data_IF_000544758370
#
_entry.id   IF_000544758370
#
_cell.length_a   1.000
_cell.length_b   1.000
_cell.length_c   1.000
_cell.angle_alpha   90.00
_cell.angle_beta   90.00
_cell.angle_gamma   90.00
#
_symmetry.space_group_name_H-M   'P 1'
#
loop_
_entity.id
_entity.type
_entity.pdbx_description
1 polymer ?
#
# COMPACT_ATOMS: atom_id res chain seq x y z
N UNK A 1 -13.05 37.04 7.99
CA UNK A 1 -11.86 37.68 6.66
C UNK A 1 -10.67 37.17 7.83
N UNK A 2 -10.15 37.35 8.96
CA UNK A 2 -8.96 36.97 9.44
C UNK A 2 -8.18 35.58 9.75
N UNK A 3 -9.48 34.50 9.61
CA UNK A 3 -8.98 33.13 9.62
C UNK A 3 -8.62 32.70 8.59
N UNK A 4 -9.02 33.52 7.17
CA UNK A 4 -8.65 32.73 5.70
C UNK A 4 -7.56 33.32 5.58
N UNK A 5 -6.68 34.38 6.29
CA UNK A 5 -5.41 34.97 6.00
C UNK A 5 -4.61 33.77 6.78
N UNK A 6 -4.84 33.46 8.04
CA UNK A 6 -3.97 32.76 8.46
C UNK A 6 -4.26 30.93 7.54
N UNK A 7 -4.90 30.91 6.70
CA UNK A 7 -4.76 29.42 5.91
C UNK A 7 -3.62 29.83 4.65
N UNK A 8 -3.32 31.20 4.48
CA UNK A 8 -2.68 31.43 2.66
C UNK A 8 -1.43 30.96 2.98
N UNK A 9 -0.56 31.29 3.76
CA UNK A 9 1.01 30.18 4.60
C UNK A 9 0.85 28.71 3.78
N UNK A 10 -0.39 28.08 4.55
CA UNK A 10 -0.01 26.78 4.39
C UNK A 10 -0.87 26.12 3.10
N UNK A 11 -1.60 26.97 2.35
CA UNK A 11 -2.29 26.70 1.38
C UNK A 11 -1.21 27.23 -0.18
N UNK A 12 -0.32 28.10 0.10
CA UNK A 12 0.83 28.57 -0.84
C UNK A 12 1.78 27.60 -0.83
N UNK A 13 2.38 26.83 0.67
CA UNK A 13 3.00 25.90 0.46
C UNK A 13 3.02 24.22 -0.20
N UNK A 14 1.25 24.12 0.18
CA UNK A 14 0.78 22.70 -0.38
C UNK A 14 0.71 22.94 -1.94
N UNK A 15 0.49 24.58 -2.59
CA UNK A 15 0.63 24.19 -4.17
C UNK A 15 1.70 24.13 -4.70
N UNK A 16 2.69 25.04 -3.77
CA UNK A 16 3.79 24.90 -4.11
C UNK A 16 4.96 23.51 -4.01
N UNK A 17 4.67 22.99 -3.16
CA UNK A 17 5.51 21.48 -2.96
C UNK A 17 4.68 20.56 -3.58
N UNK A 18 3.20 20.07 -4.12
CA UNK A 18 2.39 19.33 -4.29
C UNK A 18 2.03 19.63 -5.25
N UNK A 19 1.06 21.24 -5.71
CA UNK A 19 0.47 21.14 -6.77
C UNK A 19 1.48 21.39 -8.35
N UNK A 20 2.59 22.37 -8.09
CA UNK A 20 3.30 22.79 -8.76
C UNK A 20 4.03 21.59 -9.62
N UNK A 21 4.50 20.58 -8.98
CA UNK A 21 5.47 19.43 -9.12
C UNK A 21 4.16 18.28 -9.85
N UNK A 22 3.06 18.05 -9.55
CA UNK A 22 1.95 17.60 -10.12
C UNK A 22 1.94 18.06 -11.67
N UNK A 23 1.56 19.41 -11.43
CA UNK A 23 0.82 20.24 -12.60
C UNK A 23 2.44 20.03 -13.77
N UNK A 24 3.44 19.82 -13.25
CA UNK A 24 4.86 19.67 -14.39
C UNK A 24 4.90 18.55 -14.41
N UNK A 25 4.89 17.28 -13.90
CA UNK A 25 4.08 16.12 -14.57
C UNK A 25 3.18 15.97 -15.66
N UNK A 26 2.43 16.84 -15.29
CA UNK A 26 0.75 16.59 -16.29
C UNK A 26 1.63 17.12 -17.07
N UNK A 27 2.35 18.34 -17.43
CA UNK A 27 2.95 19.22 -18.86
C UNK A 27 3.96 17.99 -19.26
N UNK A 28 4.90 17.70 -18.37
CA UNK A 28 5.65 16.76 -19.04
C UNK A 28 5.27 15.47 -19.82
N UNK A 29 4.23 14.85 -19.27
CA UNK A 29 3.31 13.85 -20.30
C UNK A 29 3.17 13.90 -21.34
N UNK A 30 2.77 15.21 -22.28
CA UNK A 30 2.51 15.76 -23.13
C UNK A 30 3.90 16.11 -24.20
N UNK A 31 4.79 15.91 -22.97
CA UNK A 31 6.72 16.42 -24.33
C UNK A 31 7.30 15.59 -24.42
N UNK A 32 7.96 15.28 -25.40
CA UNK A 32 9.13 14.25 -25.11
C UNK A 32 10.49 15.16 -24.81
N UNK A 33 10.80 14.48 -23.34
CA UNK A 33 12.17 14.93 -22.90
C UNK A 33 12.98 13.85 -22.78
N UNK A 34 13.74 13.71 -23.68
CA UNK A 34 14.71 12.28 -23.32
C UNK A 34 16.19 12.77 -23.62
N UNK A 35 16.75 11.75 -24.20
CA UNK A 35 18.20 11.78 -24.51
C UNK A 35 18.23 12.05 -25.78
N UNK A 36 17.46 11.85 -26.82
CA UNK A 36 16.68 11.70 -28.26
C UNK A 36 16.68 13.65 -28.23
N UNK A 37 16.15 13.90 -27.62
CA UNK A 37 15.77 15.52 -27.74
C UNK A 37 16.64 16.76 -26.80
N UNK A 38 18.08 15.31 -26.70
CA UNK A 38 18.61 16.34 -25.87
C UNK A 38 18.98 16.90 -24.32
N UNK A 39 17.88 15.84 -23.53
CA UNK A 39 17.01 16.61 -22.38
C UNK A 39 16.24 17.87 -22.54
N UNK A 40 15.63 18.17 -23.46
CA UNK A 40 14.66 19.26 -24.09
C UNK A 40 13.59 18.69 -23.96
N UNK A 41 12.27 19.25 -23.24
CA UNK A 41 11.13 19.17 -23.36
C UNK A 41 10.58 19.94 -24.66
N UNK A 42 10.05 19.36 -25.33
CA UNK A 42 9.81 19.49 -27.26
C UNK A 42 8.24 18.68 -27.11
N UNK A 43 7.16 19.59 -27.64
CA UNK A 43 5.71 19.22 -27.29
C UNK A 43 5.59 17.90 -28.49
N UNK A 44 5.26 16.73 -28.27
CA UNK A 44 4.79 15.57 -28.70
C UNK A 44 3.37 15.36 -29.21
N UNK A 45 2.33 16.23 -29.42
CA UNK A 45 1.58 15.56 -29.78
C UNK A 45 0.40 14.51 -29.17
N UNK A 46 1.07 14.43 -27.66
CA UNK A 46 0.35 12.93 -27.00
C UNK A 46 1.08 11.78 -27.77
N UNK A 47 2.14 11.54 -27.94
CA UNK A 47 2.84 10.29 -28.36
C UNK A 47 3.39 9.52 -27.01
N UNK A 48 3.53 10.01 -26.05
CA UNK A 48 4.01 9.33 -25.16
C UNK A 48 2.67 8.39 -24.96
N UNK A 49 1.07 9.06 -25.06
CA UNK A 49 0.33 8.59 -24.30
C UNK A 49 -0.16 7.25 -25.58
N UNK A 50 -0.13 7.72 -26.41
CA UNK A 50 -0.38 6.92 -27.88
C UNK A 50 0.47 5.30 -27.14
N UNK A 51 1.92 5.54 -27.17
CA UNK A 51 2.72 5.05 -26.52
C UNK A 51 2.62 4.15 -25.33
N UNK A 52 1.92 4.66 -24.31
CA UNK A 52 1.50 4.57 -22.72
C UNK A 52 0.25 3.26 -23.11
N UNK A 53 -0.64 3.39 -23.79
CA UNK A 53 -1.69 2.55 -24.43
C UNK A 53 -1.37 1.13 -25.16
N UNK A 54 -0.20 1.24 -25.86
CA UNK A 54 0.16 -0.05 -26.25
C UNK A 54 1.79 -0.60 -25.79
N UNK A 55 1.93 0.00 -24.26
CA UNK A 55 2.95 -0.81 -23.85
C UNK A 55 2.78 -1.76 -22.90
N UNK A 56 3.45 -2.59 -23.46
CA UNK A 56 3.11 -4.09 -22.91
C UNK A 56 3.58 -4.39 -21.52
N UNK A 57 4.67 -3.85 -21.44
CA UNK A 57 5.07 -4.04 -20.00
C UNK A 57 4.72 -3.36 -19.10
N UNK A 58 4.26 -1.94 -19.51
CA UNK A 58 3.46 -1.34 -18.60
C UNK A 58 2.14 -2.01 -18.26
N UNK A 59 1.23 -2.75 -18.85
CA UNK A 59 -0.10 -3.10 -18.29
C UNK A 59 0.41 -4.73 -18.11
N UNK A 60 1.70 -5.13 -18.13
CA UNK A 60 1.82 -6.43 -17.07
C UNK A 60 2.38 -6.19 -15.48
N UNK A 61 3.05 -5.38 -15.34
CA UNK A 61 3.59 -3.66 -14.45
C UNK A 61 1.92 -3.81 -13.16
N UNK A 62 1.18 -3.23 -14.06
CA UNK A 62 0.29 -3.09 -13.78
C UNK A 62 -0.82 -4.01 -13.38
N UNK A 63 -0.69 -5.08 -13.80
CA UNK A 63 -1.24 -6.49 -13.23
C UNK A 63 -0.78 -6.93 -11.98
N UNK A 64 0.50 -7.04 -12.09
CA UNK A 64 1.86 -7.28 -11.53
C UNK A 64 1.64 -6.63 -9.61
N UNK A 65 1.06 -4.87 -9.80
CA UNK A 65 1.50 -4.05 -8.83
C UNK A 65 -0.23 -4.49 -8.36
N UNK A 66 -1.38 -4.46 -9.16
CA UNK A 66 -2.56 -4.94 -8.86
C UNK A 66 -2.88 -6.41 -7.79
N UNK A 67 -2.11 -7.34 -8.26
CA UNK A 67 -1.85 -8.41 -7.67
C UNK A 67 -1.13 -8.48 -6.25
N UNK A 68 -0.29 -8.07 -6.30
CA UNK A 68 0.78 -7.62 -4.87
C UNK A 68 -0.35 -6.71 -3.85
N UNK A 69 -0.79 -4.97 -4.49
CA UNK A 69 -2.02 -5.00 -3.64
C UNK A 69 -3.07 -5.47 -3.10
N UNK A 70 -3.58 -6.46 -4.21
CA UNK A 70 -4.78 -7.16 -3.54
C UNK A 70 -4.44 -7.92 -2.31
N UNK A 71 -3.14 -8.82 -2.75
CA UNK A 71 -2.83 -9.67 -1.87
C UNK A 71 -2.33 -9.20 -0.13
N UNK A 72 -1.60 -8.62 -0.63
CA UNK A 72 -0.57 -7.80 0.15
C UNK A 72 -1.78 -6.98 1.42
N UNK A 73 -3.10 -6.13 0.84
CA UNK A 73 -3.61 -5.39 1.72
C UNK A 73 -4.33 -6.16 1.95
N UNK A 74 -5.18 -7.20 1.49
CA UNK A 74 -5.96 -8.20 2.07
C UNK A 74 -5.88 -8.68 3.33
N UNK A 75 -4.55 -9.48 3.50
CA UNK A 75 -3.72 -10.04 4.30
C UNK A 75 -3.64 -9.11 5.54
N UNK A 76 -3.37 -8.23 5.17
CA UNK A 76 -2.93 -7.09 6.45
C UNK A 76 -4.53 -5.95 7.14
N UNK A 77 -4.90 -6.05 6.36
CA UNK A 77 -6.45 -5.78 7.15
C UNK A 77 -7.09 -7.14 7.79
N UNK A 78 -6.86 -8.53 7.30
CA UNK A 78 -7.41 -9.47 8.19
C UNK A 78 -6.27 -9.79 9.24
N UNK A 79 -4.88 -9.58 9.37
CA UNK A 79 -4.26 -9.99 10.17
C UNK A 79 -4.34 -8.33 10.75
N UNK A 80 -4.32 -7.71 10.58
CA UNK A 80 -4.23 -5.60 11.25
C UNK A 80 -5.65 -5.72 12.78
N UNK A 81 -6.70 -6.66 12.07
CA UNK A 81 -8.13 -6.73 12.62
C UNK A 81 -7.77 -7.91 13.70
N UNK A 82 -7.29 -8.46 13.55
CA UNK A 82 -6.91 -9.84 14.41
C UNK A 82 -5.64 -9.52 15.58
N UNK A 83 -4.67 -8.28 15.39
CA UNK A 83 -4.39 -7.88 15.92
C UNK A 83 -4.73 -6.81 16.96
N UNK A 84 -5.41 -5.72 16.20
CA UNK A 84 -6.78 -4.48 16.78
C UNK A 84 -6.88 -5.40 17.75
N UNK A 85 -7.97 -6.46 17.68
CA UNK A 85 -8.98 -7.18 18.74
C UNK A 85 -8.20 -7.65 19.62
N UNK A 86 -6.90 -8.07 19.61
CA UNK A 86 -5.86 -8.23 20.86
C UNK A 86 -5.37 -7.46 21.42
N UNK A 87 -5.30 -6.38 21.25
CA UNK A 87 -4.31 -4.90 21.96
C UNK A 87 -5.78 -4.57 21.96
N UNK A 88 -6.74 -4.64 22.10
CA UNK A 88 -8.10 -3.85 22.51
C UNK A 88 -8.27 -4.60 24.08
N UNK A 89 -7.71 -5.30 23.99
CA UNK A 89 -8.08 -6.57 25.02
C UNK A 89 -7.87 -5.87 26.24
N UNK A 90 -8.20 -5.73 28.13
CA UNK A 90 -6.89 -5.13 28.70
C UNK A 90 -5.97 -5.95 29.33
N UNK A 91 -4.86 -5.58 28.65
CA UNK A 91 -3.60 -6.43 28.99
C UNK A 91 -2.36 -5.84 29.74
N UNK A 92 -2.00 -6.70 30.55
CA UNK A 92 -1.00 -6.37 31.58
C UNK A 92 -0.35 -5.50 30.42
N UNK A 93 0.58 -4.27 30.72
CA UNK A 93 1.60 -3.78 30.08
C UNK A 93 1.13 -3.61 28.65
N UNK A 94 0.27 -2.59 28.71
CA UNK A 94 -0.82 -2.58 27.28
C UNK A 94 0.27 -1.51 26.32
N UNK A 95 0.76 -0.85 27.22
CA UNK A 95 1.52 0.59 26.30
C UNK A 95 2.91 -0.33 25.95
N UNK A 96 3.74 -1.03 26.62
CA UNK A 96 4.51 -1.65 25.75
C UNK A 96 4.28 -2.37 24.86
N UNK A 97 3.42 -3.32 24.98
CA UNK A 97 3.16 -4.02 23.71
C UNK A 97 2.45 -3.36 22.44
N UNK A 98 1.57 -2.38 22.53
CA UNK A 98 1.22 -1.34 21.44
C UNK A 98 2.49 -1.02 20.76
N UNK A 99 3.65 -0.59 21.77
CA UNK A 99 4.70 0.49 21.26
C UNK A 99 5.77 -0.50 20.17
N UNK A 100 5.80 -1.77 20.55
CA UNK A 100 6.33 -2.67 20.30
C UNK A 100 5.71 -3.84 19.36
N UNK A 101 4.84 -3.71 19.17
CA UNK A 101 4.08 -4.30 17.78
C UNK A 101 4.18 -3.32 16.56
N UNK A 102 4.35 -1.88 16.89
CA UNK A 102 4.56 -0.56 15.85
C UNK A 102 6.13 -1.06 15.08
N UNK A 103 6.95 -1.51 15.68
CA UNK A 103 7.93 -1.63 15.37
C UNK A 103 8.58 -1.74 14.01
N UNK A 104 7.93 -3.17 13.23
CA UNK A 104 8.20 -3.57 11.75
C UNK A 104 7.95 -2.06 11.06
N UNK A 105 6.51 -0.89 11.42
CA UNK A 105 6.73 0.02 10.70
C UNK A 105 7.12 0.88 10.73
N UNK A 106 7.47 1.43 11.69
CA UNK A 106 8.69 2.47 11.90
C UNK A 106 10.16 2.44 11.43
N UNK A 107 10.72 0.98 11.04
CA UNK A 107 11.36 0.85 10.35
C UNK A 107 11.50 1.78 8.92
N UNK A 108 12.69 1.91 8.31
CA UNK A 108 13.14 2.80 7.13
C UNK A 108 12.68 1.40 6.10
N UNK A 109 11.54 1.81 4.83
CA UNK A 109 11.89 0.56 3.84
C UNK A 109 13.28 0.04 3.28
N UNK A 110 13.86 1.21 3.08
CA UNK A 110 14.73 0.87 2.66
C UNK A 110 16.02 -0.15 3.27
N UNK A 111 15.85 0.35 4.87
CA UNK A 111 17.01 -0.52 5.88
C UNK A 111 16.38 -2.42 5.92
N UNK A 112 14.92 -2.05 5.77
CA UNK A 112 13.95 -3.22 6.18
C UNK A 112 14.11 -4.08 5.28
N UNK A 113 13.51 -3.76 3.96
CA UNK A 113 14.36 -4.21 2.06
C UNK A 113 15.55 -5.00 2.43
N UNK A 114 16.77 -4.14 3.03
CA UNK A 114 18.25 -4.93 3.13
C UNK A 114 17.91 -6.17 4.20
N UNK A 115 17.25 -5.74 5.28
CA UNK A 115 17.37 -7.37 5.88
C UNK A 115 16.86 -8.39 5.37
N UNK A 116 15.52 -8.12 4.91
CA UNK A 116 15.01 -9.07 4.24
C UNK A 116 15.39 -9.42 2.83
N UNK A 117 16.36 -9.00 2.57
CA UNK A 117 17.33 -9.28 1.04
C UNK A 117 18.02 -10.34 1.36
N UNK A 118 18.84 -9.77 2.79
CA UNK A 118 19.90 -10.61 3.30
C UNK A 118 19.27 -12.21 4.17
N UNK A 119 17.88 -12.12 4.39
CA UNK A 119 17.53 -13.32 5.45
C UNK A 119 17.07 -14.11 4.48
N UNK A 120 16.52 -14.07 3.30
CA UNK A 120 16.34 -14.76 1.98
C UNK A 120 17.40 -14.70 0.53
N UNK A 121 18.69 -14.18 1.65
CA UNK A 121 19.72 -14.62 0.46
C UNK A 121 20.26 -15.73 -0.11
N UNK A 122 20.80 -16.42 -0.97
CA UNK A 122 21.05 -18.06 -1.66
C UNK A 122 22.35 -17.44 -1.63
N UNK A 123 23.36 -18.64 -1.29
CA UNK A 123 23.18 -19.66 -0.52
C UNK A 123 23.38 -18.83 1.36
N UNK A 124 24.03 -17.87 1.64
CA UNK A 124 24.64 -17.13 3.13
C UNK A 124 23.12 -17.21 3.45
N UNK A 125 21.94 -16.93 3.74
CA UNK A 125 21.00 -16.52 4.35
C UNK A 125 20.72 -17.24 5.12
N UNK A 126 19.63 -16.73 6.60
CA UNK A 126 19.67 -17.82 7.60
C UNK A 126 18.33 -18.53 7.08
N UNK A 127 17.36 -18.25 6.11
CA UNK A 127 16.58 -19.12 5.81
C UNK A 127 16.91 -19.88 4.56
N UNK A 128 17.79 -20.09 3.87
CA UNK A 128 18.38 -20.71 2.63
C UNK A 128 19.32 -21.91 3.90
N UNK A 129 19.88 -21.82 4.82
CA UNK A 129 20.71 -22.63 5.54
C UNK A 129 19.83 -23.36 6.53
N UNK A 130 19.12 -22.61 7.09
CA UNK A 130 17.29 -23.58 7.79
C UNK A 130 16.77 -24.44 6.86
N UNK A 131 16.34 -24.29 5.66
CA UNK A 131 16.00 -25.46 4.53
C UNK A 131 17.29 -26.14 3.57
N UNK A 132 18.55 -25.57 3.94
CA UNK A 132 19.43 -27.10 3.33
C UNK A 132 19.61 -27.64 4.71
N UNK A 133 19.73 -27.52 6.09
CA UNK A 133 20.07 -28.29 7.02
C UNK A 133 19.11 -29.37 7.11
N UNK A 134 17.52 -28.86 6.95
CA UNK A 134 16.20 -29.84 7.53
C UNK A 134 15.64 -30.20 6.06
N UNK A 135 15.96 -29.79 5.32
CA UNK A 135 15.71 -30.54 4.22
C UNK A 135 16.56 -31.20 3.10
N UNK A 136 17.69 -30.50 2.97
CA UNK A 136 18.77 -30.87 2.14
C UNK A 136 18.42 -29.95 0.70
N UNK A 137 17.73 -29.22 0.75
CA UNK A 137 17.73 -28.31 -0.20
C UNK A 137 17.38 -26.73 -0.58
N UNK A 138 18.02 -26.28 -1.56
CA UNK A 138 17.88 -24.67 -1.22
C UNK A 138 17.10 -23.72 -1.94
N UNK A 139 16.38 -23.07 -0.96
CA UNK A 139 15.18 -22.32 -1.08
C UNK A 139 15.14 -21.21 -2.87
N UNK A 140 16.60 -20.95 -2.74
CA UNK A 140 16.75 -19.92 -3.85
C UNK A 140 15.71 -18.37 -3.69
N UNK A 141 15.44 -18.02 -2.90
CA UNK A 141 14.25 -17.78 -2.42
C UNK A 141 14.01 -15.93 -3.74
N UNK A 142 15.21 -15.53 -3.57
CA UNK A 142 14.94 -14.19 -4.46
C UNK A 142 15.80 -14.83 -6.06
N UNK A 143 16.06 -15.85 -6.50
CA UNK A 143 16.22 -16.28 -7.55
C UNK A 143 15.38 -16.76 -8.60
N UNK A 144 14.06 -17.32 -7.85
CA UNK A 144 12.76 -18.16 -8.29
C UNK A 144 11.74 -16.80 -8.55
N UNK A 145 11.20 -16.53 -9.43
CA UNK A 145 10.08 -16.03 -9.91
C UNK A 145 9.23 -16.01 -8.91
N UNK A 146 8.67 -16.99 -8.58
CA UNK A 146 7.28 -17.19 -8.16
C UNK A 146 7.35 -17.07 -6.35
N UNK A 147 8.68 -17.55 -5.75
CA UNK A 147 8.90 -17.47 -4.38
C UNK A 147 9.90 -15.74 -3.93
N UNK A 148 10.30 -15.36 -5.06
CA UNK A 148 10.47 -13.69 -4.89
C UNK A 148 9.55 -12.73 -4.96
N UNK A 149 8.36 -13.00 -5.77
CA UNK A 149 7.33 -12.70 -5.19
C UNK A 149 6.45 -12.63 -4.21
N UNK A 150 5.94 -14.30 -3.64
CA UNK A 150 5.93 -14.64 -2.15
C UNK A 150 6.60 -13.51 -1.38
N UNK A 151 8.00 -13.66 -1.12
CA UNK A 151 8.69 -13.27 -0.31
C UNK A 151 9.00 -11.55 0.03
N UNK A 152 8.46 -10.81 -0.86
CA UNK A 152 8.52 -9.57 -1.30
C UNK A 152 7.06 -9.02 -0.65
N UNK A 153 6.12 -9.96 -1.09
CA UNK A 153 4.29 -9.70 -0.27
C UNK A 153 4.75 -10.13 1.28
N UNK A 154 5.48 -10.46 1.59
CA UNK A 154 5.68 -11.34 3.02
C UNK A 154 6.05 -9.91 3.73
N UNK A 155 7.23 -9.83 3.41
CA UNK A 155 7.68 -8.60 3.58
C UNK A 155 7.31 -7.36 3.83
N UNK A 156 6.38 -6.82 2.75
CA UNK A 156 5.26 -5.95 2.68
C UNK A 156 4.28 -6.38 4.30
N UNK A 157 3.45 -7.16 3.94
CA UNK A 157 2.68 -7.41 5.37
C UNK A 157 3.44 -7.29 6.80
N UNK A 158 4.83 -7.99 6.99
CA UNK A 158 5.62 -7.78 7.91
C UNK A 158 5.43 -6.53 8.34
N UNK A 159 5.76 -5.65 7.49
CA UNK A 159 6.14 -4.42 7.88
C UNK A 159 4.73 -3.29 8.24
N UNK A 160 3.66 -3.62 7.26
CA UNK A 160 2.66 -3.07 7.15
C UNK A 160 1.34 -3.02 8.03
N UNK A 161 1.15 -4.37 8.61
CA UNK A 161 0.11 -4.58 9.07
C UNK A 161 -0.19 -3.76 10.63
N UNK A 162 0.97 -3.70 11.39
CA UNK A 162 1.05 -2.65 12.28
C UNK A 162 -0.04 -1.67 12.27
N UNK A 163 0.45 -0.67 10.98
CA UNK A 163 -0.38 0.50 11.02
C UNK A 163 -1.81 0.26 10.58
N UNK A 164 -2.44 -0.83 9.96
CA UNK A 164 -3.50 -1.13 9.76
C UNK A 164 -4.31 -1.81 11.00
N UNK A 165 -3.52 -2.04 12.24
CA UNK A 165 -3.85 -2.35 13.32
C UNK A 165 -4.20 -1.13 14.44
N UNK A 166 -3.11 -0.04 14.10
CA UNK A 166 -3.45 1.03 14.83
C UNK A 166 -4.92 1.76 14.65
N UNK A 167 -5.03 1.86 13.28
CA UNK A 167 -6.53 2.59 12.86
C UNK A 167 -7.13 1.75 13.06
N UNK A 168 -7.24 0.13 13.01
CA UNK A 168 -8.66 -0.24 13.52
C UNK A 168 -9.05 -0.47 15.10
N UNK A 169 -8.09 -0.44 15.76
CA UNK A 169 -7.63 -0.32 17.27
C UNK A 169 -8.30 0.90 17.58
N UNK A 170 -7.82 2.60 16.94
CA UNK A 170 -8.89 3.79 17.01
C UNK A 170 -10.14 3.50 16.70
N UNK A 171 -10.55 2.53 15.56
CA UNK A 171 -11.93 2.48 15.82
C UNK A 171 -12.68 2.02 16.30
N UNK A 172 -12.03 0.99 17.60
CA UNK A 172 -12.67 -0.08 18.13
C UNK A 172 -12.88 0.36 19.78
N UNK A 173 -12.06 1.40 19.79
CA UNK A 173 -12.33 2.23 20.90
C UNK A 173 -13.21 3.47 20.96
N UNK A 174 -13.55 3.31 19.93
CA UNK A 174 -14.76 4.45 19.65
C UNK A 174 -16.50 3.87 20.00
N UNK A 175 -16.10 2.35 19.64
CA UNK A 175 -17.65 1.25 20.04
C UNK A 175 -17.72 1.42 21.55
N UNK A 176 -19.20 1.91 22.20
CA UNK A 176 -19.69 1.97 23.55
C UNK A 176 -19.19 0.64 23.88
N UNK A 177 -19.14 0.35 25.25
CA UNK A 177 -19.12 -1.03 25.75
C UNK A 177 -20.39 -1.13 26.32
N UNK A 178 -21.09 -0.83 26.04
CA UNK A 178 -22.80 -0.63 26.74
C UNK A 178 -23.23 -1.62 25.82
N UNK A 179 -22.84 -1.72 24.39
CA UNK A 179 -23.47 -2.35 23.01
C UNK A 179 -23.04 -3.97 23.98
N UNK A 180 -21.56 -4.10 23.94
CA UNK A 180 -21.79 -5.67 24.26
C UNK A 180 -21.91 -5.94 25.42
N UNK A 181 -22.56 -5.36 26.43
CA UNK A 181 -23.09 -5.80 27.40
C UNK A 181 -24.45 -5.95 27.40
N UNK A 182 -25.47 -4.98 26.00
CA UNK A 182 -26.57 -5.56 26.20
C UNK A 182 -26.76 -6.78 25.57
N UNK A 183 -25.95 -6.57 23.84
CA UNK A 183 -25.88 -7.99 23.72
C UNK A 183 -25.71 -9.49 24.40
N UNK A 184 -24.70 -9.52 25.35
CA UNK A 184 -24.33 -10.46 26.37
C UNK A 184 -25.69 -10.94 27.02
N UNK A 185 -26.08 -9.96 27.49
CA UNK A 185 -27.72 -9.91 28.11
C UNK A 185 -28.52 -11.06 27.15
N UNK A 186 -28.40 -10.60 26.06
CA UNK A 186 -29.26 -11.18 25.20
C UNK A 186 -28.76 -12.64 24.53
N UNK A 187 -27.39 -13.23 25.05
CA UNK A 187 -27.21 -14.48 24.96
C UNK A 187 -26.27 -14.47 24.10
N UNK A 188 -25.94 -13.16 23.02
CA UNK A 188 -25.01 -13.43 21.72
C UNK A 188 -23.10 -13.57 22.59
N UNK A 189 -22.65 -14.44 21.77
CA UNK A 189 -21.75 -15.14 21.70
C UNK A 189 -20.50 -14.28 20.97
N UNK A 190 -19.14 -14.30 21.26
CA UNK A 190 -17.91 -13.38 20.48
C UNK A 190 -18.41 -13.15 19.12
N UNK A 191 -18.45 -14.27 18.46
CA UNK A 191 -18.48 -14.24 16.68
C UNK A 191 -20.14 -13.41 16.67
N UNK A 192 -21.04 -13.47 17.02
CA UNK A 192 -22.28 -12.71 16.96
C UNK A 192 -21.73 -11.13 17.01
N UNK A 193 -20.95 -10.66 18.14
CA UNK A 193 -20.51 -9.15 18.77
C UNK A 193 -19.99 -9.02 17.44
N UNK A 194 -19.00 -9.84 17.41
CA UNK A 194 -17.97 -9.06 16.30
C UNK A 194 -18.53 -8.81 14.78
N UNK A 195 -19.61 -9.95 14.06
CA UNK A 195 -20.30 -9.80 12.91
C UNK A 195 -21.36 -8.60 12.86
N UNK A 196 -21.92 -8.42 13.67
CA UNK A 196 -23.33 -7.89 14.37
C UNK A 196 -23.27 -6.47 15.13
N UNK A 197 -22.39 -6.36 15.38
CA UNK A 197 -21.50 -4.58 16.45
C UNK A 197 -20.55 -4.48 15.68
N UNK A 198 -19.39 -5.37 16.09
CA UNK A 198 -17.86 -4.57 15.52
C UNK A 198 -17.55 -4.46 14.41
N UNK A 199 -17.87 -5.15 13.73
CA UNK A 199 -17.54 -5.08 12.25
C UNK A 199 -18.12 -4.04 11.16
N UNK A 200 -19.34 -3.78 11.41
CA UNK A 200 -20.47 -2.98 11.30
C UNK A 200 -19.96 -1.15 11.42
N UNK A 201 -19.93 -1.36 12.52
CA UNK A 201 -19.31 0.05 13.33
C UNK A 201 -17.69 0.29 13.08
N UNK A 202 -16.99 -0.85 12.71
CA UNK A 202 -15.67 -0.60 11.93
C UNK A 202 -15.58 -0.26 10.53
N UNK A 203 -16.89 -0.14 9.87
CA UNK A 203 -16.49 -0.24 8.13
C UNK A 203 -15.74 1.53 8.13
N UNK A 204 -16.22 2.48 8.51
CA UNK A 204 -15.33 3.41 8.25
C UNK A 204 -13.51 3.03 8.58
N UNK A 205 -13.44 3.02 9.85
CA UNK A 205 -12.10 2.82 9.91
C UNK A 205 -11.35 1.96 8.83
N UNK A 206 -12.09 0.65 8.73
CA UNK A 206 -11.68 -0.59 7.35
C UNK A 206 -11.20 0.15 6.37
N UNK A 207 -12.89 0.74 5.93
CA UNK A 207 -12.58 2.29 4.85
C UNK A 207 -11.56 2.82 4.40
N UNK A 208 -10.96 3.20 5.62
CA UNK A 208 -10.19 4.52 6.02
C UNK A 208 -8.45 3.33 5.54
N UNK A 209 -8.83 2.56 6.22
CA UNK A 209 -7.13 1.50 6.21
C UNK A 209 -6.69 0.87 5.09
N UNK A 210 -8.03 0.86 4.34
CA UNK A 210 -7.85 0.27 2.48
C UNK A 210 -7.64 1.01 1.71
N UNK A 211 -8.29 2.52 1.94
CA UNK A 211 -7.70 3.71 0.87
C UNK A 211 -6.33 3.59 1.38
N UNK A 212 -5.43 4.23 2.38
CA UNK A 212 -4.07 4.14 2.51
C UNK A 212 -3.07 2.89 2.36
N UNK A 213 -3.93 1.76 2.43
CA UNK A 213 -2.59 0.63 1.76
C UNK A 213 -2.98 0.56 0.24
N UNK A 214 -4.44 0.72 -0.37
CA UNK A 214 -4.03 0.82 -1.85
C UNK A 214 -3.17 1.50 -2.51
N UNK A 215 -3.04 3.27 -1.69
CA UNK A 215 -2.18 4.15 -2.12
C UNK A 215 -1.08 3.99 -2.22
N UNK A 216 -0.84 2.96 -1.08
CA UNK A 216 0.92 2.72 -0.32
C UNK A 216 1.48 1.63 -1.79
N UNK A 217 0.29 0.52 -1.31
CA UNK A 217 1.12 -1.35 -1.99
C UNK A 217 0.62 -0.43 -3.88
N UNK A 218 0.07 0.18 -3.85
CA UNK A 218 -0.19 0.70 -5.68
C UNK A 218 1.53 1.44 -6.23
N UNK A 219 2.07 2.09 -5.17
CA UNK A 219 3.00 3.07 -5.24
C UNK A 219 4.32 2.51 -4.88
N UNK A 220 4.26 0.97 -4.49
CA UNK A 220 5.64 0.28 -3.68
C UNK A 220 6.90 0.34 -4.63
N UNK A 221 7.52 0.97 -4.12
CA UNK A 221 8.95 0.75 -4.61
C UNK A 221 10.29 0.65 -3.91
N UNK A 222 10.46 1.76 -2.98
CA UNK A 222 11.81 0.91 -2.04
C UNK A 222 11.97 -0.45 -1.60
N UNK A 223 10.47 -0.99 -0.98
CA UNK A 223 10.92 -2.32 -1.28
C UNK A 223 11.26 -3.12 -2.12
N UNK A 224 10.57 -3.03 -2.93
CA UNK A 224 11.01 -3.98 -4.80
C UNK A 224 12.46 -3.64 -5.67
N UNK A 225 12.78 -2.27 -5.24
CA UNK A 225 13.81 -1.98 -5.77
C UNK A 225 15.18 -2.46 -5.04
N UNK A 226 14.99 -2.24 -3.86
CA UNK A 226 16.44 -2.76 -2.68
C UNK A 226 16.34 -4.19 -2.44
N UNK A 227 14.89 -5.13 -2.25
CA UNK A 227 15.20 -6.60 -1.95
C UNK A 227 15.11 -6.99 -3.52
N UNK A 228 14.67 -7.21 -4.46
CA UNK A 228 14.85 -8.03 -6.03
C UNK A 228 15.11 -7.04 -6.97
N UNK A 229 14.79 -5.86 -7.28
CA UNK A 229 15.41 -4.77 -8.25
C UNK A 229 14.33 -5.36 -9.55
N UNK A 230 13.05 -5.60 -8.96
CA UNK A 230 12.12 -5.91 -10.10
C UNK A 230 12.73 -7.73 -10.62
N UNK A 231 13.28 -8.10 -10.17
CA UNK A 231 13.15 -9.60 -10.60
C UNK A 231 13.01 -11.03 -9.72
N UNK A 232 13.49 -11.82 -10.22
CA UNK A 232 13.69 -12.67 -11.41
C UNK A 232 12.59 -12.09 -12.52
N UNK A 233 13.23 -11.99 -13.69
CA UNK A 233 12.00 -12.12 -14.96
C UNK A 233 11.02 -11.17 -14.56
N UNK A 234 11.20 -9.91 -14.28
CA UNK A 234 10.01 -8.61 -14.01
C UNK A 234 9.14 -9.06 -13.30
N UNK A 235 9.34 -10.35 -12.30
CA UNK A 235 7.84 -11.26 -11.98
C UNK A 235 7.49 -10.30 -10.31
N UNK A 236 8.45 -9.16 -10.19
CA UNK A 236 8.23 -8.54 -8.89
C UNK A 236 7.91 -6.85 -9.10
N UNK A 237 8.03 -6.63 -10.60
CA UNK A 237 8.20 -5.46 -11.09
C UNK A 237 7.12 -4.57 -10.84
N UNK A 238 7.27 -3.40 -10.34
CA UNK A 238 6.03 -2.29 -10.03
C UNK A 238 6.35 -1.36 -10.93
N UNK A 239 4.89 -0.87 -11.13
CA UNK A 239 5.16 0.44 -12.28
C UNK A 239 5.60 1.67 -11.64
N UNK A 240 5.61 2.18 -10.37
CA UNK A 240 6.87 3.06 -9.25
C UNK A 240 8.19 2.81 -9.91
N UNK A 241 8.60 1.34 -9.66
CA UNK A 241 9.81 0.76 -10.48
C UNK A 241 9.92 0.70 -11.92
N UNK A 242 9.11 1.15 -12.38
CA UNK A 242 9.12 0.77 -13.92
C UNK A 242 8.99 2.39 -14.18
N UNK A 243 8.56 3.41 -14.04
CA UNK A 243 8.34 4.99 -13.86
C UNK A 243 9.66 5.04 -13.89
N UNK A 244 10.47 5.06 -12.63
CA UNK A 244 12.22 4.92 -11.56
C UNK A 244 13.12 4.63 -13.09
N UNK A 245 12.59 3.50 -13.59
CA UNK A 245 13.80 3.22 -15.01
C UNK A 245 13.42 4.17 -16.46
N UNK A 246 12.22 4.18 -16.32
CA UNK A 246 12.42 5.21 -17.46
C UNK A 246 13.13 6.85 -17.15
N UNK A 247 12.52 7.10 -15.65
CA UNK A 247 13.29 8.46 -15.65
C UNK A 247 14.66 8.83 -15.50
N UNK A 248 15.58 7.31 -14.69
CA UNK A 248 16.50 7.48 -14.12
C UNK A 248 17.92 6.88 -14.92
N UNK A 249 16.96 5.59 -15.56
CA UNK A 249 18.11 4.65 -16.17
C UNK A 249 17.95 5.02 -17.36
N UNK A 250 17.28 4.94 -18.47
CA UNK A 250 16.45 5.80 -19.37
C UNK A 250 16.69 7.05 -20.06
N UNK A 251 16.65 8.03 -19.19
CA UNK A 251 16.68 9.30 -19.22
C UNK A 251 15.01 9.93 -20.26
N UNK A 252 14.69 9.14 -20.03
CA UNK A 252 12.88 9.26 -20.69
C UNK A 252 11.96 9.96 -19.77
N UNK A 253 12.16 11.19 -19.42
CA UNK A 253 11.36 11.48 -18.23
C UNK A 253 9.90 12.19 -18.80
N UNK A 254 9.85 12.53 -20.01
CA UNK A 254 8.86 12.64 -20.65
C UNK A 254 7.39 11.29 -20.84
N UNK A 255 8.13 10.13 -21.03
CA UNK A 255 7.55 9.08 -21.05
C UNK A 255 7.06 8.66 -19.69
N UNK A 256 8.33 8.65 -18.62
CA UNK A 256 7.93 8.83 -17.06
C UNK A 256 6.80 9.39 -16.41
N UNK A 257 6.33 10.94 -16.87
CA UNK A 257 5.49 11.46 -16.32
C UNK A 257 4.47 11.01 -16.87
N UNK A 258 4.22 10.36 -18.50
CA UNK A 258 2.89 9.63 -18.69
C UNK A 258 2.26 8.31 -18.08
N UNK A 259 3.57 7.85 -17.27
CA UNK A 259 3.17 6.63 -16.61
C UNK A 259 2.98 6.49 -15.45
N UNK A 260 3.21 8.01 -14.74
CA UNK A 260 3.16 8.27 -12.99
C UNK A 260 1.46 8.85 -13.55
N UNK A 261 1.26 9.93 -14.26
CA UNK A 261 0.00 10.09 -14.77
C UNK A 261 -1.08 9.14 -14.89
N UNK A 262 -0.71 8.22 -15.85
CA UNK A 262 -2.00 7.09 -16.14
C UNK A 262 -1.92 6.49 -14.68
N UNK A 263 -0.64 6.30 -14.07
CA UNK A 263 -1.16 5.25 -12.61
C UNK A 263 -1.83 6.10 -11.96
N UNK A 264 -1.86 7.08 -11.37
CA UNK A 264 -2.53 8.12 -10.77
C UNK A 264 -3.92 8.03 -10.99
N UNK A 265 -3.89 8.47 -12.19
CA UNK A 265 -5.65 8.13 -12.50
C UNK A 265 -6.31 7.44 -12.27
N UNK A 266 -5.57 5.82 -12.61
CA UNK A 266 -6.14 4.52 -12.49
C UNK A 266 -5.99 3.96 -11.37
N UNK A 267 -5.09 4.43 -10.14
CA UNK A 267 -5.55 4.14 -8.49
C UNK A 267 -6.61 5.09 -8.33
N UNK A 268 -6.91 6.60 -8.62
CA UNK A 268 -7.61 7.23 -8.23
C UNK A 268 -8.65 6.64 -8.81
N UNK A 269 -9.37 6.12 -9.94
CA UNK A 269 -10.45 5.49 -10.59
C UNK A 269 -10.63 4.09 -9.32
N UNK A 270 -9.58 3.50 -8.44
CA UNK A 270 -10.11 2.85 -7.97
C UNK A 270 -10.46 2.95 -6.23
N UNK A 271 -9.91 3.93 -6.11
CA UNK A 271 -9.92 4.56 -4.73
C UNK A 271 -11.36 5.25 -4.56
N UNK A 272 -11.86 6.18 -5.90
CA UNK A 272 -13.51 6.41 -5.90
C UNK A 272 -14.29 5.17 -6.07
N UNK A 273 -14.01 3.86 -6.53
CA UNK A 273 -14.95 2.68 -6.65
C UNK A 273 -14.79 2.16 -5.08
N UNK A 274 -13.86 1.97 -4.49
CA UNK A 274 -13.51 1.43 -3.09
C UNK A 274 -14.42 2.49 -2.32
N UNK A 275 -14.15 3.57 -1.89
CA UNK A 275 -15.06 4.47 -1.57
C UNK A 275 -16.42 4.82 -1.88
N UNK A 276 -17.16 4.32 -2.98
CA UNK A 276 -18.41 4.20 -3.46
C UNK A 276 -18.89 2.80 -2.88
N UNK A 277 -18.20 2.08 -3.01
CA UNK A 277 -18.31 0.40 -2.51
C UNK A 277 -19.04 0.76 -0.70
N UNK A 278 -17.74 0.81 0.05
CA UNK A 278 -17.80 1.23 1.09
C UNK A 278 -18.89 2.33 1.76
N UNK A 279 -19.05 3.60 1.05
CA UNK A 279 -20.50 3.95 1.37
C UNK A 279 -21.65 3.77 1.52
N UNK A 280 -22.12 3.06 0.16
CA UNK A 280 -23.38 2.27 0.01
C UNK A 280 -23.61 0.86 1.19
N UNK A 281 -22.66 0.35 0.98
CA UNK A 281 -22.67 -0.77 2.38
C UNK A 281 -23.18 -0.32 3.95
N UNK A 282 -22.40 1.04 4.00
CA UNK A 282 -22.49 1.72 5.54
C UNK A 282 -24.11 2.31 5.16
N UNK A 283 -24.49 2.64 4.06
CA UNK A 283 -26.24 3.17 4.10
C UNK A 283 -27.24 1.77 4.75
N UNK A 284 -27.04 0.99 4.11
CA UNK A 284 -27.73 0.01 4.18
C UNK A 284 -27.50 -0.48 5.68
N UNK A 285 -26.59 -0.78 5.98
CA UNK A 285 -26.29 -1.41 7.74
C UNK A 285 -27.14 -0.74 8.14
N UNK A 286 -26.64 0.98 8.50
CA UNK A 286 -26.91 1.85 9.20
C UNK A 286 -29.12 1.74 9.01
N UNK A 287 -29.75 1.57 7.94
CA UNK A 287 -30.88 1.49 7.62
C UNK A 287 -31.53 -0.05 8.15
N UNK A 288 -30.50 -0.80 8.00
CA UNK A 288 -31.20 -2.05 8.83
C UNK A 288 -30.94 -1.85 10.30
N UNK A 289 -30.16 -1.32 11.33
CA UNK A 289 -30.16 -1.09 12.45
C UNK A 289 -31.14 0.18 13.26
N UNK A 290 -31.61 1.16 12.12
CA UNK A 290 -32.91 1.55 12.46
C UNK A 290 -34.31 1.07 12.43
N UNK A 291 -34.08 -0.17 11.85
CA UNK A 291 -35.79 -1.22 11.94
C UNK A 291 -35.86 -2.03 12.29
#
# INVERSE_FOLDING_TARGET
>A
MPLLLLLVPSVLFLIAVFALPLLRYVWLSFHADSVMTGLVAIPNQAANWQRFIHDARYWQDLIQTLRFALVSVTAELVLGLIIALILNQPLRQRALIRSSSLIPWALPTTVMALGWRWIFNTPYGPIDRLMQSGLGRSLNALGEPSIAWITTVYADIWKTTPFVALILLAGLQTIPSDLYEAAKLEGAGPGVCLRRITIPLLLPYLGLALMFRLAQAFGVFDLVQVMTGGGPASSTESIALYAYWNALRFLDFGYSATIMIGSFLILSSLIAIAWFVISTTRNRSAGALAK
#
